data_IF_216073932811
#
_entry.id   IF_216073932811
#
_cell.length_a   1.000
_cell.length_b   1.000
_cell.length_c   1.000
_cell.angle_alpha   90.00
_cell.angle_beta   90.00
_cell.angle_gamma   90.00
#
_symmetry.space_group_name_H-M   'P 1'
#
loop_
_entity.id
_entity.type
_entity.pdbx_description
1 polymer ?
#
# COMPACT_ATOMS: atom_id res chain seq x y z
N UNK A 1 48.58 -46.65 74.95
CA UNK A 1 47.85 -47.19 73.44
C UNK A 1 46.91 -46.24 73.05
N UNK A 2 46.97 -44.90 72.60
CA UNK A 2 46.08 -43.77 72.52
C UNK A 2 45.65 -43.87 70.93
N UNK A 3 44.35 -44.34 70.73
CA UNK A 3 43.76 -44.23 68.96
C UNK A 3 43.04 -42.66 69.13
N UNK A 4 43.91 -41.75 68.30
CA UNK A 4 43.12 -40.61 67.89
C UNK A 4 42.03 -41.04 66.34
N UNK A 5 40.94 -40.76 66.71
CA UNK A 5 39.67 -40.75 65.47
C UNK A 5 39.97 -39.61 65.32
N UNK A 6 39.93 -39.43 63.79
CA UNK A 6 39.90 -37.98 62.98
C UNK A 6 38.22 -38.60 62.51
N UNK A 7 37.80 -37.47 62.59
CA UNK A 7 36.09 -37.69 61.51
C UNK A 7 36.95 -36.79 60.68
N UNK A 8 36.73 -37.17 59.33
CA UNK A 8 36.70 -36.84 57.65
C UNK A 8 35.23 -36.04 57.54
N UNK A 9 35.71 -34.71 57.70
CA UNK A 9 34.43 -33.92 57.24
C UNK A 9 34.18 -34.03 55.65
N UNK A 10 33.66 -33.95 54.96
CA UNK A 10 33.26 -34.19 52.91
C UNK A 10 32.99 -32.72 53.41
N UNK A 11 33.80 -31.94 52.24
CA UNK A 11 33.55 -31.03 52.14
C UNK A 11 32.90 -30.42 50.68
N UNK A 12 31.77 -30.98 50.72
CA UNK A 12 31.22 -30.69 49.28
C UNK A 12 31.57 -29.04 48.32
N UNK A 13 32.20 -29.13 47.67
CA UNK A 13 32.89 -27.63 47.08
C UNK A 13 31.37 -27.95 46.02
N UNK A 14 30.36 -27.10 46.42
CA UNK A 14 29.67 -26.61 45.27
C UNK A 14 30.33 -25.54 44.41
N UNK A 15 31.09 -26.13 42.98
CA UNK A 15 31.47 -25.26 41.59
C UNK A 15 29.90 -24.32 41.49
N UNK A 16 29.80 -23.03 41.82
CA UNK A 16 28.88 -22.21 41.28
C UNK A 16 29.68 -22.12 39.64
N UNK A 17 29.01 -23.15 38.71
CA UNK A 17 29.82 -22.87 37.16
C UNK A 17 28.93 -21.24 37.17
N UNK A 18 29.41 -20.03 36.88
CA UNK A 18 29.34 -19.16 35.86
C UNK A 18 28.61 -19.51 35.13
N UNK A 19 27.16 -18.96 35.28
CA UNK A 19 25.93 -19.36 33.89
C UNK A 19 26.69 -18.17 33.09
N UNK A 20 26.49 -18.67 31.52
CA UNK A 20 26.97 -17.72 30.66
C UNK A 20 25.36 -17.32 30.09
N UNK A 21 26.25 -15.87 30.39
CA UNK A 21 25.64 -14.25 30.47
C UNK A 21 24.80 -14.19 28.82
N UNK A 22 23.51 -13.78 28.89
CA UNK A 22 23.43 -13.27 26.77
C UNK A 22 24.77 -12.55 26.55
N UNK A 23 24.51 -12.84 25.30
CA UNK A 23 25.38 -12.15 24.53
C UNK A 23 24.46 -11.19 23.37
N UNK A 24 23.48 -12.05 23.03
CA UNK A 24 23.02 -11.84 21.66
C UNK A 24 21.02 -12.15 21.37
N UNK A 25 20.39 -11.29 20.54
CA UNK A 25 18.91 -12.06 20.81
C UNK A 25 18.99 -11.71 18.84
N UNK A 26 18.53 -12.50 17.77
CA UNK A 26 17.92 -12.03 16.78
C UNK A 26 18.26 -13.33 15.47
N UNK A 27 18.14 -13.59 14.55
CA UNK A 27 17.48 -14.58 13.94
C UNK A 27 15.74 -14.34 13.60
N UNK A 28 15.50 -13.68 13.83
CA UNK A 28 14.02 -13.08 14.18
C UNK A 28 13.27 -13.09 12.73
N UNK A 29 12.37 -14.12 12.49
CA UNK A 29 11.74 -14.18 11.32
C UNK A 29 9.64 -14.64 11.64
N UNK A 30 9.32 -13.94 10.62
CA UNK A 30 7.83 -13.26 10.58
C UNK A 30 6.98 -15.03 9.36
N UNK A 31 6.23 -14.98 10.31
CA UNK A 31 5.44 -16.40 9.34
C UNK A 31 3.37 -15.69 9.41
N UNK A 32 2.91 -15.67 8.64
CA UNK A 32 1.85 -15.67 8.50
C UNK A 32 0.91 -17.22 8.20
N UNK A 33 -0.34 -17.46 9.15
CA UNK A 33 -0.84 -18.51 8.99
C UNK A 33 -1.33 -19.49 7.78
N UNK A 34 -0.52 -20.62 7.34
CA UNK A 34 -0.46 -20.58 5.94
C UNK A 34 0.20 -20.37 4.82
N UNK A 35 1.15 -19.28 5.08
CA UNK A 35 1.76 -19.21 4.47
C UNK A 35 3.47 -19.00 4.22
N UNK A 36 4.47 -18.41 3.87
CA UNK A 36 5.66 -18.40 3.30
C UNK A 36 6.05 -17.37 4.40
N UNK A 37 7.41 -17.25 4.71
CA UNK A 37 8.04 -16.41 5.72
C UNK A 37 7.32 -15.10 5.34
N UNK A 38 7.49 -14.18 5.99
CA UNK A 38 6.87 -12.58 5.37
C UNK A 38 8.52 -12.02 5.79
N UNK A 39 8.36 -10.54 4.92
CA UNK A 39 9.44 -9.54 5.25
C UNK A 39 9.28 -9.34 7.23
N UNK A 40 10.77 -8.62 7.19
CA UNK A 40 10.52 -8.47 8.60
C UNK A 40 10.07 -6.87 8.62
N UNK A 41 9.79 -6.25 8.11
CA UNK A 41 8.78 -4.98 8.16
C UNK A 41 8.06 -4.73 6.57
N UNK A 42 6.95 -4.27 7.02
CA UNK A 42 5.70 -4.19 6.13
C UNK A 42 4.68 -5.29 5.54
N UNK A 43 5.20 -6.19 6.53
CA UNK A 43 4.64 -7.50 5.62
C UNK A 43 3.08 -7.57 6.02
N UNK A 44 2.14 -8.57 5.26
CA UNK A 44 0.88 -8.36 5.04
C UNK A 44 0.73 -9.55 5.46
N UNK A 45 -1.01 -9.24 6.59
CA UNK A 45 -1.86 -10.29 6.65
C UNK A 45 -3.09 -9.43 6.55
N UNK A 46 -3.70 -11.46 6.32
CA UNK A 46 -5.20 -11.26 5.70
C UNK A 46 -5.86 -11.02 7.31
N UNK A 47 -7.43 -10.69 6.86
CA UNK A 47 -8.41 -10.80 8.16
C UNK A 47 -8.14 -11.92 8.77
N UNK A 48 -7.61 -12.31 9.84
CA UNK A 48 -8.09 -13.80 10.74
C UNK A 48 -6.77 -14.61 10.89
N UNK A 49 -5.79 -14.14 9.86
CA UNK A 49 -4.51 -14.77 9.79
C UNK A 49 -3.97 -14.26 11.53
N UNK A 50 -3.31 -15.12 11.74
CA UNK A 50 -2.34 -14.50 13.35
C UNK A 50 -0.90 -15.24 12.93
N UNK A 51 0.06 -13.96 13.53
CA UNK A 51 1.52 -13.97 13.01
C UNK A 51 2.07 -14.70 14.09
N UNK A 52 2.64 -15.53 13.72
CA UNK A 52 3.61 -15.94 14.48
C UNK A 52 5.39 -15.64 14.19
N UNK A 53 5.91 -15.24 15.43
CA UNK A 53 7.53 -15.03 15.38
C UNK A 53 8.57 -15.65 16.00
N UNK A 54 9.31 -16.04 15.02
CA UNK A 54 10.54 -16.87 15.45
C UNK A 54 12.12 -16.17 15.91
N UNK A 55 12.76 -16.65 16.88
CA UNK A 55 13.66 -15.62 16.92
C UNK A 55 14.86 -16.52 17.56
N UNK A 56 16.11 -16.23 17.87
CA UNK A 56 17.09 -17.22 18.85
C UNK A 56 17.58 -16.40 19.45
N UNK A 57 18.13 -16.93 20.99
CA UNK A 57 19.28 -16.69 21.88
C UNK A 57 20.57 -17.24 22.06
N UNK A 58 21.89 -16.39 22.16
CA UNK A 58 23.21 -16.81 22.15
C UNK A 58 23.55 -16.19 23.61
N UNK A 59 24.70 -16.92 24.35
CA UNK A 59 24.62 -18.69 24.09
C UNK A 59 23.28 -19.52 24.98
N UNK A 60 22.93 -20.54 24.91
CA UNK A 60 22.00 -21.26 25.73
C UNK A 60 22.16 -21.24 27.23
N UNK A 61 21.36 -20.26 27.86
CA UNK A 61 21.30 -19.68 29.61
C UNK A 61 20.07 -20.46 30.00
N UNK A 62 20.17 -21.28 31.27
CA UNK A 62 19.06 -21.50 32.44
C UNK A 62 18.79 -20.63 32.73
N UNK A 63 17.51 -20.49 32.37
CA UNK A 63 16.47 -19.59 33.14
C UNK A 63 16.56 -18.03 32.11
N UNK A 64 16.67 -18.09 30.95
CA UNK A 64 16.61 -17.40 30.08
C UNK A 64 15.19 -17.25 29.92
N UNK A 65 14.25 -15.84 29.46
CA UNK A 65 12.64 -15.60 29.16
C UNK A 65 13.44 -14.60 27.80
N UNK A 66 12.24 -15.02 26.80
CA UNK A 66 12.12 -13.81 25.54
C UNK A 66 11.46 -13.25 25.29
N UNK A 67 10.36 -11.87 25.64
CA UNK A 67 9.55 -11.08 25.45
C UNK A 67 9.38 -10.68 23.56
N UNK A 68 8.35 -10.50 23.22
CA UNK A 68 7.50 -9.35 22.36
C UNK A 68 7.26 -8.23 22.93
N UNK A 69 7.75 -7.14 22.61
CA UNK A 69 7.00 -6.01 22.83
C UNK A 69 6.01 -5.76 21.86
N UNK A 70 5.28 -5.60 21.66
CA UNK A 70 4.62 -5.11 20.75
C UNK A 70 3.18 -3.88 20.97
N UNK A 71 3.65 -2.67 19.94
CA UNK A 71 2.51 -1.62 20.17
C UNK A 71 1.53 -1.68 18.76
N UNK A 72 0.39 -1.35 18.44
CA UNK A 72 -0.77 -0.74 17.27
C UNK A 72 -0.68 0.71 17.06
N UNK A 73 -0.46 1.44 18.31
CA UNK A 73 -0.91 2.50 18.02
C UNK A 73 0.56 4.00 18.12
N UNK A 74 1.90 3.39 17.45
CA UNK A 74 3.25 4.17 17.75
C UNK A 74 3.56 4.41 18.45
N UNK A 75 3.87 3.46 19.68
CA UNK A 75 4.81 3.60 20.53
C UNK A 75 3.65 4.46 21.96
N UNK A 76 2.18 4.61 21.94
CA UNK A 76 1.85 5.31 22.85
C UNK A 76 1.68 4.11 24.23
N UNK A 77 0.86 2.86 23.26
CA UNK A 77 1.14 1.48 24.35
C UNK A 77 1.60 0.37 24.22
N UNK A 78 1.78 -0.36 25.04
CA UNK A 78 2.60 -1.62 24.43
C UNK A 78 1.81 -2.51 24.96
N UNK A 79 2.03 -4.34 24.77
CA UNK A 79 1.51 -5.27 25.22
C UNK A 79 2.93 -6.13 24.85
N UNK A 80 3.26 -6.94 26.07
CA UNK A 80 4.39 -8.08 25.95
C UNK A 80 3.74 -9.20 25.84
N UNK A 81 4.33 -10.10 25.23
CA UNK A 81 3.83 -11.68 25.17
C UNK A 81 5.45 -12.79 25.11
N UNK A 82 5.21 -13.08 26.19
CA UNK A 82 6.45 -14.54 26.35
C UNK A 82 6.45 -14.88 25.48
N UNK A 83 7.79 -15.36 24.54
CA UNK A 83 7.79 -16.47 23.82
C UNK A 83 7.90 -18.15 24.37
N UNK A 84 8.08 -18.71 23.82
CA UNK A 84 7.47 -20.49 24.23
C UNK A 84 9.34 -20.57 23.56
N UNK A 85 9.69 -22.11 24.69
CA UNK A 85 10.88 -22.76 23.80
C UNK A 85 10.28 -23.65 23.45
N UNK A 86 11.18 -23.54 22.01
CA UNK A 86 10.97 -24.50 21.06
C UNK A 86 12.31 -26.05 20.72
N UNK A 87 13.25 -25.50 20.66
CA UNK A 87 14.63 -26.24 20.50
C UNK A 87 15.51 -25.75 20.95
N UNK A 88 17.23 -26.25 21.14
CA UNK A 88 18.32 -26.00 20.93
C UNK A 88 19.38 -26.35 19.64
N UNK A 89 19.76 -25.37 18.92
CA UNK A 89 20.77 -25.57 17.56
C UNK A 89 21.82 -25.18 18.05
N UNK A 90 23.17 -25.71 17.53
CA UNK A 90 24.53 -25.56 18.25
C UNK A 90 24.65 -24.90 19.72
N UNK A 91 24.98 -23.72 19.40
CA UNK A 91 24.84 -22.86 20.81
C UNK A 91 24.31 -21.72 21.32
N UNK A 92 22.44 -22.24 20.35
CA UNK A 92 21.09 -21.10 20.45
C UNK A 92 20.28 -21.98 20.95
N UNK A 93 19.45 -21.16 21.61
CA UNK A 93 18.13 -21.36 21.85
C UNK A 93 17.05 -21.00 20.70
N UNK A 94 16.24 -21.64 20.43
CA UNK A 94 15.18 -21.23 19.35
C UNK A 94 14.15 -20.96 19.94
N UNK A 95 13.54 -20.03 20.09
CA UNK A 95 12.17 -19.28 20.88
C UNK A 95 11.05 -18.92 19.61
N UNK A 96 9.70 -19.50 19.60
CA UNK A 96 8.36 -18.68 19.19
C UNK A 96 7.49 -18.60 19.33
N UNK A 97 6.69 -17.21 19.23
CA UNK A 97 5.52 -16.91 19.78
C UNK A 97 4.12 -16.82 18.70
N UNK A 98 3.34 -17.16 18.80
CA UNK A 98 2.02 -16.72 18.03
C UNK A 98 1.40 -15.66 18.98
N UNK A 99 0.96 -14.63 18.12
CA UNK A 99 0.23 -13.25 18.57
C UNK A 99 -0.73 -13.60 18.16
N UNK A 100 -2.20 -13.16 19.32
CA UNK A 100 -3.28 -13.02 19.11
C UNK A 100 -3.69 -12.17 17.42
N UNK A 101 -5.18 -12.57 17.15
CA UNK A 101 -5.63 -11.75 15.65
C UNK A 101 -5.72 -10.64 15.94
N UNK A 102 -5.42 -9.45 15.36
CA UNK A 102 -5.16 -7.89 15.39
C UNK A 102 -6.65 -7.65 14.51
N UNK A 103 -7.06 -6.28 14.80
CA UNK A 103 -8.62 -6.16 13.99
C UNK A 103 -7.91 -5.74 12.80
N UNK A 104 -8.47 -5.69 11.77
CA UNK A 104 -8.61 -5.30 10.11
C UNK A 104 -7.85 -3.29 10.44
N UNK A 105 -6.71 -3.29 9.03
CA UNK A 105 -6.44 -2.10 9.37
C UNK A 105 -5.40 -1.31 10.47
N UNK A 106 -5.16 -3.01 11.14
CA UNK A 106 -3.99 -2.13 12.20
C UNK A 106 -2.66 -2.30 11.78
N UNK A 107 -1.89 -1.16 12.01
CA UNK A 107 -0.27 -0.78 12.09
C UNK A 107 0.08 -1.61 12.98
N UNK A 108 1.22 -2.72 12.82
CA UNK A 108 1.14 -3.78 14.38
C UNK A 108 2.73 -3.15 13.73
N UNK A 109 3.97 -3.19 15.30
CA UNK A 109 5.29 -2.66 15.20
C UNK A 109 5.29 -3.43 16.39
N UNK A 110 6.75 -3.65 16.57
CA UNK A 110 7.20 -4.84 17.49
C UNK A 110 9.42 -4.52 17.62
N UNK A 111 9.62 -5.20 18.83
CA UNK A 111 11.06 -5.42 19.25
C UNK A 111 10.84 -6.57 20.03
N UNK A 112 12.23 -7.54 20.23
CA UNK A 112 11.87 -8.34 20.85
C UNK A 112 13.19 -8.20 22.33
N UNK A 113 12.97 -8.63 23.05
CA UNK A 113 14.06 -8.57 24.68
C UNK A 113 14.25 -9.90 24.82
N UNK A 114 15.48 -10.16 25.48
CA UNK A 114 15.44 -11.57 26.11
C UNK A 114 16.55 -11.21 27.33
N UNK A 115 16.09 -11.78 28.55
CA UNK A 115 16.51 -11.63 29.86
C UNK A 115 17.42 -12.63 30.24
N UNK A 116 18.54 -12.47 30.64
CA UNK A 116 18.86 -13.65 31.93
C UNK A 116 18.25 -13.13 33.08
N UNK A 117 18.68 -14.64 33.79
CA UNK A 117 18.18 -14.25 35.16
C UNK A 117 19.25 -13.45 36.36
N UNK A 118 20.36 -13.36 35.96
CA UNK A 118 20.95 -11.78 36.51
C UNK A 118 20.19 -10.84 36.29
N UNK A 119 19.93 -10.18 35.56
CA UNK A 119 19.23 -9.05 35.60
C UNK A 119 19.76 -8.88 34.03
N UNK A 120 20.58 -9.32 33.35
CA UNK A 120 20.90 -8.20 31.96
C UNK A 120 19.72 -8.84 30.90
N UNK A 121 19.78 -7.76 30.09
CA UNK A 121 18.64 -7.79 28.93
C UNK A 121 19.59 -7.63 27.78
N UNK A 122 19.37 -8.58 26.61
CA UNK A 122 19.55 -8.22 24.76
C UNK A 122 18.32 -7.74 24.45
N UNK A 123 18.46 -7.00 22.93
CA UNK A 123 17.68 -6.67 22.39
C UNK A 123 17.32 -7.23 20.90
N UNK A 124 16.62 -7.68 20.13
CA UNK A 124 16.34 -7.50 18.80
C UNK A 124 15.26 -6.61 18.13
N UNK A 125 15.85 -5.08 17.54
CA UNK A 125 15.11 -4.10 17.27
C UNK A 125 15.19 -4.03 15.86
N UNK A 126 15.66 -4.92 15.23
CA UNK A 126 16.25 -4.98 13.43
C UNK A 126 16.92 -3.91 13.29
N UNK A 127 17.83 -3.58 13.57
CA UNK A 127 18.78 -2.87 13.50
C UNK A 127 17.89 -1.02 13.70
N UNK A 128 17.24 -1.10 14.60
CA UNK A 128 16.45 -0.01 15.28
C UNK A 128 15.17 0.18 14.32
N UNK A 129 15.21 -0.31 12.98
CA UNK A 129 13.74 0.16 12.93
C UNK A 129 12.48 -0.55 13.20
N UNK A 130 12.74 -1.46 13.86
CA UNK A 130 11.55 -2.64 14.56
C UNK A 130 11.37 -3.27 13.49
N UNK A 131 10.35 -4.65 13.77
CA UNK A 131 9.65 -5.46 13.18
C UNK A 131 8.50 -4.67 12.54
N UNK A 132 7.63 -5.16 11.54
CA UNK A 132 6.18 -4.62 11.29
C UNK A 132 5.38 -5.51 10.54
N UNK A 133 4.24 -5.28 10.58
CA UNK A 133 3.23 -6.07 9.86
C UNK A 133 2.36 -5.41 9.80
N UNK A 134 1.34 -4.95 8.87
CA UNK A 134 -0.45 -4.81 8.86
C UNK A 134 -1.10 -5.87 8.26
N UNK A 135 -2.08 -5.47 9.10
CA UNK A 135 -3.40 -6.19 9.07
C UNK A 135 -3.95 -5.67 7.78
N UNK A 136 -4.56 -6.05 6.48
CA UNK A 136 -5.25 -5.75 5.66
C UNK A 136 -6.65 -5.18 6.13
N UNK A 137 -7.39 -4.21 5.92
CA UNK A 137 -8.18 -4.18 5.83
C UNK A 137 -8.76 -4.67 4.52
N UNK A 138 -9.78 -5.85 4.97
CA UNK A 138 -10.67 -6.82 3.70
C UNK A 138 -11.89 -5.94 4.18
N UNK A 139 -12.86 -5.27 3.26
CA UNK A 139 -14.12 -4.91 3.57
C UNK A 139 -14.69 -6.57 3.08
N UNK A 140 -16.00 -6.84 3.72
CA UNK A 140 -16.64 -8.02 3.90
C UNK A 140 -16.83 -8.11 1.96
N UNK A 141 -16.34 -8.98 1.35
CA UNK A 141 -16.78 -9.28 0.03
C UNK A 141 -18.04 -9.80 -0.28
N UNK A 142 -18.82 -8.88 -0.57
CA UNK A 142 -20.25 -9.68 -1.09
C UNK A 142 -19.57 -10.69 -1.99
N UNK A 143 -20.12 -11.67 -2.16
CA UNK A 143 -20.39 -12.94 -3.04
C UNK A 143 -21.27 -12.95 -4.17
N UNK A 144 -20.98 -11.68 -4.65
CA UNK A 144 -22.84 -11.11 -5.83
C UNK A 144 -22.12 -10.91 -6.80
N UNK A 145 -22.65 -11.06 -7.68
CA UNK A 145 -21.99 -10.87 -9.23
C UNK A 145 -22.06 -9.04 -9.49
N UNK A 146 -20.84 -8.62 -10.25
CA UNK A 146 -21.41 -6.98 -10.33
C UNK A 146 -21.69 -6.92 -12.04
N UNK A 147 -22.38 -6.18 -12.45
CA UNK A 147 -23.11 -5.29 -13.31
C UNK A 147 -22.19 -4.19 -13.81
N UNK A 148 -21.09 -4.50 -15.21
CA UNK A 148 -20.72 -4.24 -15.82
C UNK A 148 -21.28 -2.56 -16.55
N UNK A 149 -21.78 -1.67 -16.66
CA UNK A 149 -22.90 -1.03 -17.05
C UNK A 149 -22.60 0.47 -17.91
N UNK A 150 -22.30 0.26 -19.04
CA UNK A 150 -22.02 1.18 -20.05
C UNK A 150 -22.52 2.02 -20.30
N UNK A 151 -22.11 3.02 -20.86
CA UNK A 151 -23.41 4.22 -22.08
C UNK A 151 -24.58 4.31 -21.89
N UNK A 152 -25.20 4.33 -20.79
CA UNK A 152 -26.39 4.56 -20.12
C UNK A 152 -26.17 5.82 -18.88
N UNK A 153 -26.73 7.25 -19.68
CA UNK A 153 -26.92 8.13 -18.27
C UNK A 153 -27.47 7.58 -16.90
N UNK A 154 -26.90 8.34 -15.86
CA UNK A 154 -27.08 8.05 -14.90
C UNK A 154 -28.59 8.65 -14.30
N UNK A 155 -29.85 9.17 -14.90
CA UNK A 155 -31.19 9.20 -14.99
C UNK A 155 -31.41 7.90 -14.92
N UNK A 156 -31.58 7.29 -15.85
CA UNK A 156 -31.74 5.88 -16.34
C UNK A 156 -31.77 5.01 -15.88
N UNK A 157 -30.11 4.56 -15.37
CA UNK A 157 -29.26 3.55 -14.38
C UNK A 157 -30.25 3.52 -13.10
N UNK A 158 -30.44 5.08 -12.39
CA UNK A 158 -30.93 5.04 -11.19
C UNK A 158 -32.95 4.68 -11.41
N UNK A 159 -33.23 4.50 -12.17
CA UNK A 159 -35.04 4.34 -12.40
C UNK A 159 -34.70 2.67 -12.82
N UNK A 160 -33.99 1.99 -13.19
CA UNK A 160 -33.67 0.54 -13.57
C UNK A 160 -33.39 -0.03 -12.71
N UNK A 161 -32.25 0.35 -11.37
CA UNK A 161 -31.61 0.03 -10.08
C UNK A 161 -32.55 -0.99 -9.25
N UNK A 162 -33.67 -1.63 -9.60
CA UNK A 162 -35.01 -2.21 -9.16
C UNK A 162 -34.44 -3.21 -9.74
N UNK A 163 -34.46 -3.29 -11.05
CA UNK A 163 -34.44 -4.96 -12.33
C UNK A 163 -32.89 -5.37 -11.70
N UNK A 164 -31.62 -4.56 -11.90
CA UNK A 164 -30.49 -5.08 -11.17
C UNK A 164 -30.56 -5.98 -10.07
N UNK A 165 -31.16 -5.55 -8.76
CA UNK A 165 -31.79 -6.21 -7.71
C UNK A 165 -32.31 -7.34 -7.89
N UNK A 166 -33.21 -7.41 -8.64
CA UNK A 166 -34.15 -8.97 -8.69
C UNK A 166 -33.01 -9.14 -9.68
N UNK A 167 -32.85 -9.19 -10.27
CA UNK A 167 -31.75 -10.03 -11.55
C UNK A 167 -30.28 -10.79 -10.25
N UNK A 168 -30.21 -10.04 -9.17
CA UNK A 168 -29.45 -11.02 -7.99
C UNK A 168 -28.04 -10.62 -8.15
N UNK A 169 -27.74 -8.72 -8.86
CA UNK A 169 -26.31 -8.01 -8.60
C UNK A 169 -26.36 -7.85 -7.28
N UNK A 170 -24.67 -7.75 -6.67
CA UNK A 170 -25.20 -7.05 -5.48
C UNK A 170 -24.25 -5.65 -5.79
N UNK A 171 -23.58 -5.63 -7.30
CA UNK A 171 -22.68 -3.56 -7.54
C UNK A 171 -23.17 -3.98 -9.08
N UNK A 172 -22.96 -2.80 -9.06
CA UNK A 172 -22.85 -1.65 -10.74
C UNK A 172 -21.13 -1.64 -10.50
N UNK A 173 -20.76 -1.34 -11.83
CA UNK A 173 -19.79 -0.84 -12.45
C UNK A 173 -19.67 -0.42 -13.40
N UNK A 174 -19.40 1.57 -13.08
CA UNK A 174 -19.81 2.45 -13.99
C UNK A 174 -18.47 2.74 -14.84
N UNK A 175 -18.53 3.64 -15.91
CA UNK A 175 -17.42 4.22 -16.40
C UNK A 175 -16.95 5.00 -16.01
N UNK A 176 -16.07 5.68 -16.09
CA UNK A 176 -14.95 6.80 -15.47
C UNK A 176 -15.88 8.13 -15.63
N UNK A 177 -16.11 8.37 -14.39
CA UNK A 177 -17.27 9.59 -14.40
C UNK A 177 -16.40 11.45 -14.55
N UNK A 178 -15.04 11.12 -14.88
CA UNK A 178 -14.45 12.44 -14.89
C UNK A 178 -14.54 13.02 -16.46
N UNK A 179 -14.76 14.25 -16.15
CA UNK A 179 -14.25 15.48 -17.49
C UNK A 179 -13.28 14.72 -18.08
N UNK A 180 -13.89 14.40 -20.05
CA UNK A 180 -12.63 14.16 -20.68
C UNK A 180 -12.55 14.94 -21.49
N UNK A 181 -11.40 14.86 -23.13
CA UNK A 181 -11.29 15.77 -24.08
C UNK A 181 -12.90 16.47 -25.03
N UNK A 182 -13.51 15.23 -24.94
CA UNK A 182 -15.11 15.97 -25.82
C UNK A 182 -16.18 16.17 -25.28
N UNK A 183 -15.90 16.77 -23.47
CA UNK A 183 -16.78 17.43 -22.48
C UNK A 183 -17.33 16.19 -22.44
N UNK A 184 -18.85 16.21 -22.73
CA UNK A 184 -19.98 15.50 -22.19
C UNK A 184 -20.32 14.83 -23.66
N UNK A 185 -19.17 14.70 -24.67
CA UNK A 185 -19.42 13.68 -25.64
C UNK A 185 -18.43 12.30 -25.92
N UNK A 186 -17.70 12.62 -24.55
CA UNK A 186 -16.38 11.80 -24.33
C UNK A 186 -16.75 10.55 -23.37
N UNK A 187 -16.59 9.39 -23.43
CA UNK A 187 -16.99 8.19 -22.67
C UNK A 187 -16.23 8.09 -21.47
N UNK A 188 -14.98 8.92 -21.35
CA UNK A 188 -14.23 8.54 -19.96
C UNK A 188 -12.90 8.43 -20.05
N UNK A 189 -12.47 7.81 -20.99
CA UNK A 189 -10.97 7.62 -21.21
C UNK A 189 -9.86 8.26 -21.88
N UNK A 190 -10.39 9.63 -22.17
CA UNK A 190 -9.50 10.47 -22.38
C UNK A 190 -9.24 11.74 -21.16
N UNK A 191 -9.26 11.27 -20.40
CA UNK A 191 -9.23 12.03 -19.00
C UNK A 191 -8.79 13.59 -19.44
N UNK A 192 -9.03 14.81 -19.30
CA UNK A 192 -8.88 16.42 -18.93
C UNK A 192 -8.89 16.75 -17.88
N UNK A 193 -9.72 16.39 -16.64
CA UNK A 193 -9.64 17.04 -15.42
C UNK A 193 -10.18 15.85 -14.38
N UNK A 194 -9.24 15.05 -13.95
CA UNK A 194 -9.50 13.94 -12.16
C UNK A 194 -10.87 14.36 -11.80
N UNK A 195 -10.50 16.04 -11.14
CA UNK A 195 -11.82 15.98 -10.31
C UNK A 195 -12.70 17.07 -11.24
N UNK A 196 -13.15 17.36 -12.53
CA UNK A 196 -14.35 17.60 -12.74
C UNK A 196 -15.12 16.25 -13.17
N UNK A 197 -16.16 15.98 -12.19
CA UNK A 197 -17.31 14.60 -12.35
C UNK A 197 -18.47 15.15 -13.32
N UNK A 198 -18.39 16.02 -13.65
CA UNK A 198 -19.50 17.18 -14.38
C UNK A 198 -20.48 18.36 -13.61
N UNK A 199 -19.14 19.22 -12.93
CA UNK A 199 -20.10 20.31 -11.98
C UNK A 199 -19.28 21.82 -12.86
N UNK A 200 -18.28 21.76 -14.20
CA UNK A 200 -17.74 22.53 -13.92
C UNK A 200 -18.09 22.68 -15.67
N UNK A 201 -17.70 24.06 -16.28
CA UNK A 201 -17.88 24.56 -17.27
C UNK A 201 -16.35 24.16 -18.01
N UNK A 202 -16.36 22.84 -18.67
CA UNK A 202 -14.61 22.62 -19.00
C UNK A 202 -15.06 21.70 -20.33
N UNK A 203 -14.32 22.19 -21.60
CA UNK A 203 -14.59 21.30 -22.98
C UNK A 203 -15.95 21.72 -23.26
N UNK A 204 -16.33 22.58 -23.34
CA UNK A 204 -17.52 22.91 -23.59
C UNK A 204 -18.74 22.63 -23.22
N UNK A 205 -18.72 21.42 -22.05
CA UNK A 205 -19.89 21.26 -21.39
C UNK A 205 -19.86 21.26 -19.69
N UNK A 206 -20.86 21.44 -18.96
CA UNK A 206 -21.46 21.06 -17.40
C UNK A 206 -21.10 19.55 -17.09
N UNK A 207 -21.84 18.83 -17.85
CA UNK A 207 -21.73 17.19 -17.75
C UNK A 207 -21.07 16.19 -18.60
N UNK A 208 -20.56 15.28 -17.40
CA UNK A 208 -20.12 14.12 -18.30
C UNK A 208 -20.95 13.37 -19.61
N UNK A 209 -20.87 12.25 -20.33
CA UNK A 209 -21.46 12.12 -21.45
C UNK A 209 -22.67 11.41 -20.23
N UNK A 210 -22.16 10.67 -19.05
CA UNK A 210 -23.34 10.31 -18.35
C UNK A 210 -23.78 11.11 -16.92
N UNK A 211 -23.52 12.41 -17.07
CA UNK A 211 -24.34 13.28 -16.32
C UNK A 211 -23.45 14.13 -15.51
N UNK A 212 -24.08 14.59 -14.56
CA UNK A 212 -23.24 15.61 -13.35
C UNK A 212 -22.93 15.11 -12.98
N UNK A 213 -22.11 15.76 -11.14
CA UNK A 213 -21.69 15.28 -10.09
C UNK A 213 -23.20 14.93 -8.87
N UNK A 214 -23.96 15.60 -9.22
CA UNK A 214 -24.85 15.69 -8.15
C UNK A 214 -25.90 14.52 -9.03
N UNK A 215 -25.97 13.76 -10.24
CA UNK A 215 -26.50 13.06 -10.82
C UNK A 215 -25.65 11.56 -10.20
N UNK A 216 -24.62 11.45 -10.12
CA UNK A 216 -23.44 10.80 -9.59
C UNK A 216 -24.05 10.33 -8.08
N UNK A 217 -23.50 11.52 -7.54
CA UNK A 217 -24.15 11.12 -6.14
C UNK A 217 -25.15 10.63 -5.36
N UNK A 218 -26.64 11.00 -6.61
CA UNK A 218 -27.77 10.98 -6.32
C UNK A 218 -27.67 9.24 -6.71
N UNK A 219 -27.11 8.79 -7.57
CA UNK A 219 -27.64 7.54 -8.47
C UNK A 219 -27.06 6.66 -7.04
N UNK A 220 -25.21 7.17 -6.95
CA UNK A 220 -24.59 6.26 -5.15
C UNK A 220 -25.21 6.00 -4.54
N UNK A 221 -26.02 7.35 -4.03
CA UNK A 221 -27.36 7.12 -2.55
C UNK A 221 -27.86 6.27 -2.71
N UNK A 222 -28.88 6.07 -3.94
CA UNK A 222 -29.75 5.10 -4.46
C UNK A 222 -29.61 3.84 -4.07
N UNK A 223 -28.11 3.14 -5.18
CA UNK A 223 -27.60 2.09 -5.09
C UNK A 223 -27.46 1.43 -3.70
N UNK A 224 -26.97 2.46 -2.94
CA UNK A 224 -26.36 1.65 -1.57
C UNK A 224 -27.64 1.78 -0.85
N UNK A 225 -29.05 2.52 -0.99
CA UNK A 225 -30.12 2.20 -0.42
C UNK A 225 -31.01 0.85 -0.75
N UNK A 226 -30.39 0.51 -1.85
CA UNK A 226 -31.38 -0.53 -2.68
C UNK A 226 -30.01 -1.92 -2.01
N UNK A 227 -28.99 -1.61 -1.31
CA UNK A 227 -27.92 -2.71 -1.22
C UNK A 227 -26.72 -3.28 -2.11
N UNK A 228 -26.78 -2.13 -3.15
CA UNK A 228 -25.62 -2.20 -4.50
C UNK A 228 -24.08 -1.68 -3.74
N UNK A 229 -23.32 -1.98 -4.19
CA UNK A 229 -22.27 -1.64 -4.14
C UNK A 229 -21.68 -0.62 -5.81
N UNK A 230 -20.79 0.69 -5.55
CA UNK A 230 -20.84 0.97 -6.60
C UNK A 230 -19.83 1.11 -6.97
N UNK A 231 -18.83 0.40 -8.12
CA UNK A 231 -17.67 0.76 -8.66
C UNK A 231 -17.56 1.78 -9.60
N UNK A 232 -16.28 2.58 -10.17
CA UNK A 232 -16.34 3.49 -11.02
C UNK A 232 -14.57 3.06 -11.79
N UNK A 233 -14.63 3.19 -12.88
CA UNK A 233 -12.98 3.04 -13.25
C UNK A 233 -12.61 4.43 -13.46
N UNK A 234 -10.74 4.08 -13.12
CA UNK A 234 -9.85 5.34 -12.90
C UNK A 234 -8.99 5.09 -13.76
N UNK A 235 -8.91 6.63 -14.79
CA UNK A 235 -8.03 6.20 -15.93
C UNK A 235 -6.74 7.10 -15.87
N UNK A 236 -5.68 6.66 -15.02
CA UNK A 236 -4.77 7.47 -14.55
C UNK A 236 -3.33 7.01 -15.08
N UNK A 237 -3.73 6.01 -16.06
CA UNK A 237 -2.57 6.08 -17.59
C UNK A 237 -2.17 6.80 -17.80
N UNK A 238 -2.91 7.95 -18.84
CA UNK A 238 -2.97 9.10 -19.66
C UNK A 238 -4.17 9.99 -19.04
N UNK A 239 -3.76 11.08 -20.07
CA UNK A 239 -4.43 12.41 -20.29
C UNK A 239 -5.19 12.34 -21.54
N UNK A 240 -5.56 13.16 -21.72
CA UNK A 240 -6.35 13.14 -23.46
C UNK A 240 -5.33 13.41 -24.97
N UNK A 241 -5.96 13.58 -25.28
CA UNK A 241 -5.01 13.61 -26.79
C UNK A 241 -4.40 15.16 -26.75
N UNK A 242 -2.97 14.90 -26.80
CA UNK A 242 -1.68 16.27 -27.10
C UNK A 242 -2.12 16.77 -28.04
N UNK A 243 -2.54 16.83 -29.21
CA UNK A 243 -3.29 17.50 -30.16
C UNK A 243 -4.31 18.11 -30.25
N UNK A 244 -5.66 18.10 -29.36
CA UNK A 244 -6.13 18.65 -29.00
C UNK A 244 -6.29 19.24 -27.93
N UNK A 245 -5.58 19.01 -26.73
CA UNK A 245 -5.33 19.87 -25.33
C UNK A 245 -3.55 19.84 -25.32
N UNK A 246 -3.31 21.58 -25.21
CA UNK A 246 -1.59 21.21 -25.00
C UNK A 246 -1.46 20.98 -22.93
N UNK A 247 -0.47 20.63 -23.13
CA UNK A 247 0.30 19.92 -22.06
C UNK A 247 -0.09 20.31 -20.54
N UNK A 248 0.05 22.07 -21.08
CA UNK A 248 0.68 22.76 -20.00
C UNK A 248 -1.05 23.09 -19.08
N UNK A 249 -2.50 23.02 -20.18
CA UNK A 249 -3.39 22.69 -19.79
C UNK A 249 -4.50 22.26 -18.89
N UNK A 250 -3.90 21.50 -18.59
CA UNK A 250 -4.63 19.96 -17.63
C UNK A 250 -4.08 20.73 -16.00
N UNK A 251 -5.61 20.42 -15.63
CA UNK A 251 -5.74 21.18 -13.84
C UNK A 251 -4.83 19.89 -13.41
N UNK A 252 -3.79 20.49 -12.54
CA UNK A 252 -3.33 19.69 -10.99
C UNK A 252 -2.05 18.93 -11.47
N UNK A 253 -2.05 19.43 -12.67
CA UNK A 253 -0.62 18.59 -13.26
C UNK A 253 -0.02 19.94 -14.22
N UNK A 254 1.87 19.27 -13.88
CA UNK A 254 2.66 20.08 -14.58
C UNK A 254 3.22 19.12 -16.22
N UNK A 255 3.88 20.05 -16.89
CA UNK A 255 3.91 19.36 -18.25
C UNK A 255 5.16 18.15 -17.98
N UNK A 256 6.14 18.15 -16.86
CA UNK A 256 7.35 17.47 -16.26
C UNK A 256 6.06 16.15 -15.29
N UNK A 257 4.64 16.19 -15.37
CA UNK A 257 4.09 14.82 -14.80
C UNK A 257 3.86 14.00 -16.31
N UNK A 258 4.41 14.90 -17.25
CA UNK A 258 4.15 13.51 -18.19
C UNK A 258 5.73 12.93 -19.00
N UNK A 259 5.60 12.21 -19.99
CA UNK A 259 6.37 11.90 -20.89
C UNK A 259 6.53 12.91 -21.77
N UNK A 260 7.56 13.87 -21.89
CA UNK A 260 7.75 14.98 -23.11
C UNK A 260 8.66 14.06 -23.98
N UNK A 261 8.37 14.23 -25.47
CA UNK A 261 9.38 13.87 -26.42
C UNK A 261 9.80 15.47 -27.20
N UNK A 262 10.48 15.47 -27.83
CA UNK A 262 10.84 16.29 -29.02
C UNK A 262 10.00 16.40 -30.35
N UNK A 263 9.28 17.73 -31.09
CA UNK A 263 8.55 17.38 -31.60
C UNK A 263 9.54 17.48 -33.01
N UNK A 264 10.79 17.26 -32.53
CA UNK A 264 11.88 16.88 -33.47
C UNK A 264 12.67 15.71 -33.62
N UNK A 265 12.12 14.42 -32.81
CA UNK A 265 12.16 13.31 -32.79
C UNK A 265 11.23 12.38 -33.86
N UNK A 266 11.80 11.61 -34.78
CA UNK A 266 11.25 11.13 -35.86
C UNK A 266 10.56 9.89 -35.21
N UNK A 267 10.95 9.38 -34.27
CA UNK A 267 10.67 8.32 -33.83
C UNK A 267 9.74 8.39 -32.49
N UNK A 268 8.77 9.51 -32.30
CA UNK A 268 8.11 9.79 -31.56
C UNK A 268 6.69 8.26 -31.89
N UNK A 269 7.12 7.13 -31.49
CA UNK A 269 6.03 6.00 -32.13
C UNK A 269 4.62 6.01 -30.65
N UNK A 270 3.37 6.19 -31.41
CA UNK A 270 2.61 5.87 -30.74
C UNK A 270 2.99 4.31 -30.24
N UNK A 271 2.30 3.62 -29.24
CA UNK A 271 1.92 2.28 -29.10
C UNK A 271 1.34 1.52 -30.26
N UNK A 272 1.68 0.65 -31.37
CA UNK A 272 1.10 0.01 -31.90
C UNK A 272 0.05 -1.01 -31.28
N UNK A 273 -1.26 -1.18 -31.18
CA UNK A 273 -1.89 -1.98 -29.70
C UNK A 273 -1.70 -3.25 -30.86
N UNK A 274 -1.80 -3.35 -32.45
CA UNK A 274 -2.13 -4.64 -32.94
C UNK A 274 -0.67 -5.52 -32.87
N UNK A 275 0.20 -4.90 -32.92
CA UNK A 275 1.61 -5.59 -32.79
C UNK A 275 2.46 -5.56 -31.30
N UNK A 276 2.16 -4.86 -30.26
CA UNK A 276 2.83 -4.85 -29.01
C UNK A 276 2.90 -5.50 -28.40
N UNK A 277 3.48 -6.62 -27.68
CA UNK A 277 3.49 -7.39 -26.95
C UNK A 277 2.66 -6.78 -25.78
N UNK A 278 1.89 -7.37 -25.15
CA UNK A 278 1.70 -7.21 -23.57
C UNK A 278 3.04 -7.02 -23.06
N UNK A 279 2.46 -5.75 -21.65
CA UNK A 279 4.10 -5.56 -20.82
C UNK A 279 4.87 -4.97 -21.59
N UNK A 280 5.52 -5.35 -22.92
CA UNK A 280 6.89 -4.95 -23.92
C UNK A 280 7.21 -3.21 -23.36
N UNK A 281 8.44 -3.27 -23.88
CA UNK A 281 9.23 -2.03 -23.84
C UNK A 281 8.39 -0.82 -24.31
N UNK A 282 7.77 -0.93 -25.58
CA UNK A 282 6.32 -0.31 -25.94
C UNK A 282 5.24 0.15 -25.23
N UNK A 283 4.61 -0.53 -24.77
CA UNK A 283 3.45 -0.21 -23.37
C UNK A 283 3.86 0.10 -22.41
N UNK A 284 5.26 0.28 -21.86
CA UNK A 284 5.75 1.10 -20.71
C UNK A 284 6.03 1.94 -20.86
N UNK A 285 6.37 2.67 -22.77
CA UNK A 285 7.35 3.93 -22.45
C UNK A 285 6.86 4.69 -23.72
N UNK A 286 5.64 4.51 -24.57
CA UNK A 286 4.80 4.99 -25.42
C UNK A 286 3.93 5.40 -25.35
N UNK A 287 3.26 7.01 -25.88
CA UNK A 287 2.43 7.30 -26.26
C UNK A 287 0.99 6.12 -26.64
N UNK A 288 0.05 5.99 -25.71
CA UNK A 288 -1.39 5.76 -26.28
C UNK A 288 -2.31 6.21 -27.14
N UNK A 289 -2.07 6.02 -28.44
CA UNK A 289 -2.48 6.53 -29.60
C UNK A 289 -2.94 8.27 -29.15
N UNK A 290 -1.50 8.94 -29.36
CA UNK A 290 -1.69 10.44 -28.85
C UNK A 290 -2.20 10.86 -27.90
N UNK A 291 -2.70 10.03 -26.18
CA UNK A 291 -3.13 10.42 -25.47
C UNK A 291 -1.87 10.72 -24.46
N UNK A 292 -2.24 11.81 -23.29
CA UNK A 292 -0.17 12.08 -22.73
C UNK A 292 -0.62 11.24 -22.10
N UNK A 293 0.67 10.43 -22.13
CA UNK A 293 1.17 9.40 -21.17
C UNK A 293 1.67 9.98 -19.66
N UNK A 294 1.25 9.40 -18.41
CA UNK A 294 1.83 9.94 -17.43
C UNK A 294 2.79 9.18 -16.32
N UNK A 295 3.91 9.99 -16.60
CA UNK A 295 5.40 9.74 -15.90
C UNK A 295 5.04 9.21 -14.32
N UNK A 296 5.41 7.82 -14.77
CA UNK A 296 4.82 6.96 -12.82
C UNK A 296 6.25 6.85 -12.66
N UNK A 297 7.36 6.98 -13.55
CA UNK A 297 8.76 6.02 -13.22
C UNK A 297 9.29 7.60 -12.09
N UNK A 298 10.29 7.22 -11.65
CA UNK A 298 11.49 8.51 -10.87
C UNK A 298 12.47 8.10 -11.83
N UNK A 299 12.97 9.55 -12.19
CA UNK A 299 14.23 10.05 -13.50
C UNK A 299 13.25 10.45 -14.49
N UNK A 300 12.23 10.69 -14.89
CA UNK A 300 11.37 10.99 -15.77
C UNK A 300 12.30 10.75 -16.90
N UNK A 301 11.76 10.21 -17.57
CA UNK A 301 12.57 9.87 -19.18
C UNK A 301 12.12 11.41 -20.39
N UNK A 302 12.31 12.47 -20.04
CA UNK A 302 12.35 13.43 -20.92
C UNK A 302 13.81 13.82 -21.37
N UNK A 303 13.51 13.44 -23.04
CA UNK A 303 14.28 13.13 -23.45
C UNK A 303 15.09 15.15 -23.54
N UNK A 304 15.91 14.75 -23.95
CA UNK A 304 16.83 16.41 -24.09
C UNK A 304 16.66 16.99 -25.47
N UNK A 305 16.07 18.18 -25.29
CA UNK A 305 15.51 18.94 -26.77
C UNK A 305 15.01 21.02 -26.15
N UNK A 306 15.32 21.67 -27.02
CA UNK A 306 14.83 22.98 -26.54
C UNK A 306 13.44 22.96 -26.54
N UNK A 307 12.87 23.15 -24.84
CA UNK A 307 11.29 23.24 -25.00
C UNK A 307 11.02 24.62 -24.34
N UNK A 308 9.81 24.98 -24.93
CA UNK A 308 9.21 26.17 -24.22
C UNK A 308 8.50 25.69 -22.68
N UNK A 309 9.05 26.15 -21.77
CA UNK A 309 8.28 26.08 -20.28
C UNK A 309 7.69 26.94 -19.95
N UNK A 310 6.50 26.98 -19.38
CA UNK A 310 5.99 28.04 -18.37
C UNK A 310 7.22 28.34 -17.04
N UNK A 311 7.09 29.37 -16.63
CA UNK A 311 8.46 29.69 -15.46
C UNK A 311 8.57 28.80 -14.11
N UNK A 312 7.17 28.27 -13.88
CA UNK A 312 6.63 27.31 -12.86
C UNK A 312 7.40 26.10 -12.95
N UNK A 313 7.24 25.53 -14.44
CA UNK A 313 8.04 24.19 -14.44
C UNK A 313 9.62 24.27 -15.22
N UNK A 314 10.14 23.71 -14.55
CA UNK A 314 11.93 23.35 -14.57
C UNK A 314 12.03 21.80 -14.65
N UNK A 315 12.61 21.53 -15.72
CA UNK A 315 12.98 20.36 -16.52
C UNK A 315 14.28 19.90 -15.11
N UNK A 316 13.69 18.75 -14.14
CA UNK A 316 14.85 18.41 -13.43
C UNK A 316 15.11 17.04 -14.22
N UNK A 317 16.44 17.14 -14.57
CA UNK A 317 16.40 15.36 -15.30
C UNK A 317 16.96 14.47 -14.33
N UNK A 318 16.75 14.86 -13.03
CA UNK A 318 17.32 13.24 -11.68
C UNK A 318 15.86 13.24 -11.37
N UNK A 319 14.73 13.98 -10.67
CA UNK A 319 13.60 13.73 -10.04
C UNK A 319 12.41 14.09 -10.46
N UNK A 320 11.39 13.91 -9.78
CA UNK A 320 9.95 13.93 -10.42
C UNK A 320 9.63 15.27 -9.86
N UNK A 321 8.69 16.35 -10.40
CA UNK A 321 8.73 17.92 -9.41
C UNK A 321 7.75 17.45 -8.29
N UNK A 322 7.77 18.38 -7.17
CA UNK A 322 7.32 18.63 -5.81
C UNK A 322 6.78 19.71 -5.71
N UNK A 323 5.23 19.79 -5.84
CA UNK A 323 4.32 20.95 -5.60
C UNK A 323 3.12 20.51 -4.91
N UNK A 324 2.44 21.41 -4.61
CA UNK A 324 1.03 21.44 -3.45
C UNK A 324 0.24 21.17 -4.86
N UNK A 325 -0.40 20.33 -5.14
CA UNK A 325 -1.56 20.13 -6.51
C UNK A 325 -2.58 20.87 -6.10
N UNK A 326 -3.66 21.36 -6.74
CA UNK A 326 -4.82 21.70 -6.17
C UNK A 326 -4.73 22.86 -4.98
N UNK A 327 -3.95 23.85 -5.19
CA UNK A 327 -3.40 24.06 -3.77
C UNK A 327 -5.07 24.95 -2.72
N UNK A 328 -5.98 25.31 -3.76
CA UNK A 328 -7.32 26.16 -3.16
C UNK A 328 -8.41 25.23 -3.00
N UNK A 329 -8.38 23.75 -3.33
CA UNK A 329 -9.26 22.33 -3.08
C UNK A 329 -8.45 21.53 -1.85
N UNK A 330 -8.69 21.85 -0.48
CA UNK A 330 -8.57 21.02 0.60
C UNK A 330 -9.26 19.86 0.36
N UNK A 331 -10.54 19.98 -0.05
CA UNK A 331 -11.34 18.74 0.13
C UNK A 331 -10.97 17.54 -0.53
N UNK A 332 -9.89 17.74 -1.54
CA UNK A 332 -9.12 17.05 -2.45
C UNK A 332 -8.63 16.21 -1.35
N UNK A 333 -7.99 16.56 -0.23
CA UNK A 333 -6.70 15.80 0.58
C UNK A 333 -7.83 14.95 1.46
N UNK A 334 -7.61 13.76 1.81
CA UNK A 334 -8.10 13.18 2.25
C UNK A 334 -8.00 13.66 4.18
N UNK A 335 -6.90 14.13 4.21
CA UNK A 335 -6.52 15.45 5.53
C UNK A 335 -7.45 16.67 5.26
N UNK A 336 -7.94 16.92 4.64
CA UNK A 336 -8.87 18.30 4.37
C UNK A 336 -7.73 19.08 4.30
N UNK A 337 -6.53 19.25 3.94
CA UNK A 337 -5.43 20.33 3.80
C UNK A 337 -4.27 19.76 2.97
N UNK A 338 -4.02 20.45 1.72
CA UNK A 338 -3.39 20.85 0.90
C UNK A 338 -1.68 20.60 1.10
#
# INVERSE_FOLDING_TARGET
MRRNALTLSILVLLLAGAQAQLNWVGNTRLFATGSHQLPSRLGMLDPGQVLTVTTQTNPIAVGQSVQIIVTTDNWLTTREYDFSFDFNTGGNTQWYVVLPPFPPGTYVQFYIRARHPSGQTVYDNNGGANYSVWVRYAPRSRETPILQWFQTDYRTIMQRLPEVVQAGYGAIYLPSPVKSGGGGYSTGYNPFDLFDLGDRFQKGTVRTQYGTTQELIELIRLAHRLGLEVYCDLVINHADNRASTPIDRYPGVTPEDFHIRSTSDPSNNEIDFNNAPPFGFGTLNYDLVGLADYAHEDGNNTRTGAFNLPSYAQFNAANKPSFVRHPLNPHYYPTGQP
#
